data_IF_135570341297
#
_entry.id   IF_135570341297
#
_cell.length_a   1.000
_cell.length_b   1.000
_cell.length_c   1.000
_cell.angle_alpha   90.00
_cell.angle_beta   90.00
_cell.angle_gamma   90.00
#
_symmetry.space_group_name_H-M   'P 1'
#
loop_
_entity.id
_entity.type
_entity.pdbx_description
1 polymer ?
#
# COMPACT_ATOMS: atom_id res chain seq x y z
N UNK A 1 -16.90 -8.28 6.43
CA UNK A 1 -16.21 -6.78 5.54
C UNK A 1 -15.79 -6.34 6.19
N UNK A 2 -14.25 -5.59 5.71
CA UNK A 2 -13.27 -5.02 6.65
C UNK A 2 -14.51 -3.61 7.01
N UNK A 3 -14.34 -2.93 8.24
CA UNK A 3 -14.50 -1.92 8.80
C UNK A 3 -13.32 -0.51 8.26
N UNK A 4 -14.46 0.37 8.51
CA UNK A 4 -13.69 2.10 7.82
C UNK A 4 -12.30 2.21 8.63
N UNK A 5 -12.33 1.64 9.78
CA UNK A 5 -11.02 1.72 10.53
C UNK A 5 -9.70 1.12 10.06
N UNK A 6 -10.23 -0.21 9.91
CA UNK A 6 -9.07 -1.36 8.86
C UNK A 6 -8.48 -1.13 7.91
N UNK A 7 -9.79 -0.47 6.70
CA UNK A 7 -9.42 -0.12 5.73
C UNK A 7 -8.49 1.25 5.26
N UNK A 8 -8.70 1.95 6.49
CA UNK A 8 -7.53 3.47 6.62
C UNK A 8 -6.07 3.15 7.54
N UNK A 9 -6.38 2.13 8.34
CA UNK A 9 -4.91 1.53 8.65
C UNK A 9 -4.42 0.92 7.61
N UNK A 10 -4.73 -0.24 6.82
CA UNK A 10 -4.33 -0.70 6.07
C UNK A 10 -4.07 0.01 4.70
N UNK A 11 -4.40 1.21 4.09
CA UNK A 11 -3.98 2.24 3.29
C UNK A 11 -2.99 3.06 3.82
N UNK A 12 -3.23 3.30 5.13
CA UNK A 12 -1.77 4.57 5.60
C UNK A 12 -0.41 3.38 5.58
N UNK A 13 -0.47 1.81 5.94
CA UNK A 13 0.13 0.84 6.20
C UNK A 13 0.97 0.80 4.49
N UNK A 14 0.05 0.71 3.93
CA UNK A 14 0.48 0.12 2.31
C UNK A 14 1.24 1.39 1.56
N UNK A 15 0.85 2.44 2.16
CA UNK A 15 1.03 3.88 1.61
C UNK A 15 2.49 4.14 2.09
N UNK A 16 2.86 3.96 3.21
CA UNK A 16 4.23 4.08 4.19
C UNK A 16 5.56 3.28 3.47
N UNK A 17 4.92 1.93 2.97
CA UNK A 17 5.81 0.45 2.21
C UNK A 17 5.94 1.24 0.68
N UNK A 18 4.71 1.39 0.03
CA UNK A 18 5.02 2.44 -1.62
C UNK A 18 6.02 3.59 -1.63
N UNK A 19 5.54 4.79 -0.36
CA UNK A 19 6.20 5.90 -0.06
C UNK A 19 7.96 5.34 0.15
N UNK A 20 8.27 4.29 0.87
CA UNK A 20 10.11 3.88 0.92
C UNK A 20 10.52 3.81 -0.51
N UNK A 21 9.68 3.04 -0.98
CA UNK A 21 10.27 2.21 -2.22
C UNK A 21 10.23 3.34 -3.42
N UNK A 22 9.47 4.41 -3.45
CA UNK A 22 9.76 5.43 -4.30
C UNK A 22 10.34 6.67 -4.22
N UNK A 23 10.68 6.48 -2.60
CA UNK A 23 11.61 7.99 -2.34
C UNK A 23 13.16 7.32 -2.68
N UNK A 24 13.38 5.68 -2.08
CA UNK A 24 14.37 5.03 -2.58
C UNK A 24 15.28 4.91 -3.91
N UNK A 25 14.26 4.46 -4.84
CA UNK A 25 14.04 4.65 -6.00
C UNK A 25 13.85 5.42 -7.37
N UNK A 26 12.88 5.34 -6.84
CA UNK A 26 12.14 6.85 -7.90
C UNK A 26 12.83 8.38 -7.22
N UNK A 27 12.56 8.61 -6.40
CA UNK A 27 13.56 9.94 -6.10
C UNK A 27 14.90 10.73 -6.89
N UNK A 28 15.50 9.25 -6.64
CA UNK A 28 17.02 9.74 -7.38
C UNK A 28 16.75 9.87 -8.69
N UNK A 29 15.65 9.13 -9.86
CA UNK A 29 15.57 9.35 -10.89
C UNK A 29 14.97 10.22 -11.35
N UNK A 30 14.00 11.36 -10.38
CA UNK A 30 13.84 12.15 -10.45
C UNK A 30 14.01 13.82 -10.46
N UNK A 31 14.57 13.45 -9.48
CA UNK A 31 15.91 14.62 -8.78
C UNK A 31 16.70 15.13 -10.15
N UNK A 32 17.85 13.76 -10.62
CA UNK A 32 18.44 14.07 -11.82
C UNK A 32 18.44 14.33 -12.92
N UNK A 33 16.56 13.87 -13.35
CA UNK A 33 16.46 14.29 -14.79
C UNK A 33 16.69 15.39 -15.15
N UNK A 34 17.12 16.07 -16.20
CA UNK A 34 17.46 17.51 -16.57
C UNK A 34 16.40 18.35 -16.89
N UNK A 35 15.29 17.48 -17.78
CA UNK A 35 14.70 18.32 -18.62
C UNK A 35 13.23 18.96 -17.90
N UNK A 36 13.08 18.50 -16.62
CA UNK A 36 11.91 19.87 -16.16
C UNK A 36 12.52 20.04 -14.96
N UNK A 37 11.36 21.04 -14.31
CA UNK A 37 11.78 22.25 -13.36
C UNK A 37 11.57 21.38 -12.19
N UNK A 38 11.45 22.26 -10.92
CA UNK A 38 11.49 21.43 -9.68
C UNK A 38 9.74 21.38 -9.22
N UNK A 39 8.61 22.20 -10.00
CA UNK A 39 7.21 22.05 -9.68
C UNK A 39 7.12 20.77 -10.41
N UNK A 40 7.75 20.38 -11.96
CA UNK A 40 7.38 19.49 -12.63
C UNK A 40 7.83 17.71 -12.27
N UNK A 41 8.75 17.85 -11.54
CA UNK A 41 9.16 16.70 -10.68
C UNK A 41 8.57 16.41 -9.81
N UNK A 42 8.17 16.94 -9.18
CA UNK A 42 7.20 16.68 -8.05
C UNK A 42 6.24 16.26 -8.45
N UNK A 43 5.31 16.63 -9.57
CA UNK A 43 3.93 16.59 -9.89
C UNK A 43 3.66 15.11 -10.48
N UNK A 44 5.08 14.66 -11.17
CA UNK A 44 5.41 13.07 -11.67
C UNK A 44 5.66 12.38 -10.75
N UNK A 45 6.71 12.64 -9.42
CA UNK A 45 6.88 11.87 -8.65
C UNK A 45 5.74 11.51 -7.88
N UNK A 46 4.64 12.43 -7.48
CA UNK A 46 3.43 12.62 -6.62
C UNK A 46 2.54 11.60 -7.51
N UNK A 47 2.24 11.66 -8.86
CA UNK A 47 1.75 10.95 -10.23
C UNK A 47 1.93 9.66 -9.84
N UNK A 48 3.34 9.43 -9.88
CA UNK A 48 3.88 7.79 -9.86
C UNK A 48 3.50 6.93 -8.45
N UNK A 49 3.63 7.59 -7.30
CA UNK A 49 3.58 7.40 -5.80
C UNK A 49 2.09 7.09 -5.70
N UNK A 50 1.06 7.91 -6.17
CA UNK A 50 -0.23 8.02 -5.94
C UNK A 50 -0.52 6.80 -6.82
N UNK A 51 -0.68 6.49 -7.96
CA UNK A 51 -0.79 5.50 -8.54
C UNK A 51 -0.18 4.31 -8.53
N UNK A 52 0.68 4.08 -8.05
CA UNK A 52 1.27 2.38 -7.63
C UNK A 52 1.32 2.18 -6.25
N UNK A 53 1.14 3.36 -5.33
CA UNK A 53 0.36 2.96 -4.51
C UNK A 53 -1.41 2.17 -3.95
N UNK A 54 -1.65 2.57 -5.12
CA UNK A 54 -3.11 2.78 -5.57
C UNK A 54 -3.52 1.15 -6.02
N UNK A 55 -2.63 0.92 -6.55
CA UNK A 55 -2.24 -0.76 -7.48
C UNK A 55 -1.96 -1.29 -6.52
N UNK A 56 -0.97 -0.98 -5.26
CA UNK A 56 -0.13 -2.07 -4.52
C UNK A 56 -1.67 -1.91 -2.89
N UNK A 57 -1.92 -1.43 -3.09
CA UNK A 57 -3.37 -1.79 -2.17
C UNK A 57 -4.52 -2.15 -2.90
N UNK A 58 -4.88 -2.02 -4.01
CA UNK A 58 -5.57 -2.42 -4.19
C UNK A 58 -5.69 -4.68 -4.30
N UNK A 59 -4.45 -4.47 -4.55
CA UNK A 59 -3.75 -5.87 -5.09
C UNK A 59 -3.86 -6.59 -3.71
N UNK A 60 -3.19 -5.70 -2.79
CA UNK A 60 -3.66 -6.27 -0.99
C UNK A 60 -4.80 -6.63 -0.98
N UNK A 61 -5.66 -5.68 -0.90
CA UNK A 61 -6.80 -6.37 -0.48
C UNK A 61 -7.65 -6.91 -1.57
N UNK A 62 -7.30 -7.44 -2.33
CA UNK A 62 -7.82 -8.62 -3.82
C UNK A 62 -7.52 -9.94 -3.07
N UNK A 63 -6.08 -9.79 -2.67
CA UNK A 63 -5.21 -10.91 -2.52
C UNK A 63 -5.43 -11.93 -0.68
N UNK A 64 -5.73 -10.66 0.11
CA UNK A 64 -6.04 -10.97 1.12
C UNK A 64 -7.52 -11.63 1.26
N UNK A 65 -8.27 -10.61 -0.16
CA UNK A 65 -9.72 -11.17 0.42
C UNK A 65 -10.29 -12.07 -0.35
N UNK A 66 -9.16 -13.18 -0.73
CA UNK A 66 -9.35 -14.37 -1.73
C UNK A 66 -8.32 -15.40 -0.35
N UNK A 67 -7.81 -14.95 0.27
CA UNK A 67 -7.01 -16.24 1.47
C UNK A 67 -8.19 -16.21 2.60
N UNK A 68 -8.94 -15.14 2.89
CA UNK A 68 -10.00 -15.55 3.41
C UNK A 68 -11.32 -16.52 3.00
N UNK A 69 -11.11 -16.75 1.78
CA UNK A 69 -12.09 -18.11 1.88
C UNK A 69 -12.03 -19.55 2.70
N UNK A 70 -10.59 -19.27 3.08
CA UNK A 70 -10.45 -20.72 3.90
C UNK A 70 -11.04 -19.79 5.46
N UNK A 71 -11.84 -20.59 5.79
CA UNK A 71 -12.78 -20.70 7.15
C UNK A 71 -11.70 -20.42 9.03
N UNK A 72 -10.94 -21.20 8.59
CA UNK A 72 -9.96 -20.85 9.50
C UNK A 72 -8.81 -19.34 9.62
N UNK A 73 -8.40 -19.07 8.34
CA UNK A 73 -7.80 -18.02 8.21
C UNK A 73 -9.03 -16.66 8.31
N UNK A 74 -10.05 -17.36 7.98
CA UNK A 74 -10.97 -15.94 8.57
C UNK A 74 -11.04 -15.86 9.99
N UNK A 75 -11.39 -17.14 11.00
CA UNK A 75 -11.55 -17.12 11.88
C UNK A 75 -10.11 -16.54 12.70
N UNK A 76 -9.09 -16.35 12.56
CA UNK A 76 -7.82 -15.80 12.69
C UNK A 76 -7.85 -14.15 12.80
N UNK A 77 -8.06 -14.31 11.36
CA UNK A 77 -7.99 -12.57 10.98
C UNK A 77 -8.86 -11.97 11.83
N UNK A 78 -10.48 -12.40 11.80
CA UNK A 78 -11.51 -11.72 13.01
C UNK A 78 -11.24 -11.68 14.29
N UNK A 79 -10.04 -12.40 15.12
CA UNK A 79 -9.82 -12.64 16.41
C UNK A 79 -8.79 -11.49 16.76
N UNK A 80 -8.29 -10.62 15.23
CA UNK A 80 -7.14 -9.76 15.86
C UNK A 80 -7.95 -8.62 15.93
N UNK A 81 -7.05 -7.35 16.38
CA UNK A 81 -7.47 -6.44 16.98
C UNK A 81 -7.51 -5.24 15.53
N UNK A 82 -7.91 -4.28 15.42
CA UNK A 82 -8.55 -3.94 14.02
C UNK A 82 -7.26 -3.14 13.82
N UNK A 83 -6.26 -2.61 14.32
CA UNK A 83 -4.75 -2.20 14.00
C UNK A 83 -4.58 -3.55 13.23
N UNK A 84 -4.17 -4.46 13.54
CA UNK A 84 -3.25 -5.82 13.27
C UNK A 84 -3.84 -6.37 12.50
N UNK A 85 -5.50 -6.30 12.13
CA UNK A 85 -6.26 -6.42 10.64
C UNK A 85 -5.83 -5.69 9.99
N UNK A 86 -5.76 -4.21 9.94
CA UNK A 86 -5.21 -3.46 9.36
C UNK A 86 -3.68 -3.11 8.42
N UNK A 87 -2.46 -3.81 9.33
CA UNK A 87 -1.91 -4.04 9.13
C UNK A 87 -1.34 -5.23 8.35
N UNK A 88 -1.99 -6.16 8.34
CA UNK A 88 -2.23 -7.39 7.54
C UNK A 88 -2.55 -7.45 6.14
N UNK A 89 -3.81 -6.80 6.59
CA UNK A 89 -4.53 -6.08 5.08
C UNK A 89 -3.33 -5.45 4.47
N UNK A 90 -2.79 -4.20 4.74
CA UNK A 90 -2.04 -3.80 4.01
C UNK A 90 -0.47 -3.66 3.81
N UNK A 91 -0.04 -5.24 4.59
CA UNK A 91 1.32 -5.75 3.85
C UNK A 91 1.11 -6.98 2.91
N UNK A 92 -0.15 -7.10 2.92
CA UNK A 92 -0.57 -8.65 2.50
C UNK A 92 0.44 -9.70 1.54
N UNK A 93 1.17 -8.82 0.50
CA UNK A 93 1.93 -9.01 -0.39
C UNK A 93 3.38 -9.07 -0.04
N UNK A 94 3.96 -8.41 1.15
CA UNK A 94 5.29 -8.63 1.32
C UNK A 94 5.44 -10.20 2.14
N UNK A 95 4.07 -10.80 2.22
CA UNK A 95 3.84 -12.55 2.69
C UNK A 95 4.52 -13.18 1.58
N UNK A 96 4.50 -13.01 0.84
CA UNK A 96 4.68 -14.05 -0.55
C UNK A 96 6.45 -13.58 -1.40
#
# INVERSE_FOLDING_TARGET
MYGNRVLLIAGRTSFFHVLLMMTLIGGPIVFFSSDLDIPGKLSIFLFFLISLWLVYFLLNILFHRRSLRNTEKLNEFLAKKEVEQGKDVGTYLEGW
#
